data_IF_704620210458
#
_entry.id   IF_704620210458
#
_cell.length_a   1.000
_cell.length_b   1.000
_cell.length_c   1.000
_cell.angle_alpha   90.00
_cell.angle_beta   90.00
_cell.angle_gamma   90.00
#
_symmetry.space_group_name_H-M   'P 1'
#
loop_
_entity.id
_entity.type
_entity.pdbx_description
1 polymer ?
#
# COMPACT_ATOMS: atom_id res chain seq x y z
N UNK A 1 16.90 5.17 32.97
CA UNK A 1 17.05 3.59 32.93
C UNK A 1 16.76 3.54 31.30
N UNK A 2 17.71 3.46 30.21
CA UNK A 2 17.09 3.33 28.58
C UNK A 2 16.48 2.02 28.37
N UNK A 3 15.13 1.83 28.56
CA UNK A 3 14.51 0.87 28.02
C UNK A 3 14.44 0.09 26.34
N UNK A 4 15.65 -0.71 26.36
CA UNK A 4 15.73 -1.56 25.15
C UNK A 4 14.71 -2.57 24.87
N UNK A 5 14.09 -2.07 23.85
CA UNK A 5 13.14 -3.34 23.37
C UNK A 5 13.30 -4.69 22.71
N UNK A 6 13.04 -5.00 23.11
CA UNK A 6 13.71 -7.16 22.02
C UNK A 6 13.63 -6.52 20.86
N UNK A 7 14.59 -7.03 19.67
CA UNK A 7 13.62 -6.68 18.29
C UNK A 7 12.76 -7.09 17.72
N UNK A 8 12.31 -8.63 18.13
CA UNK A 8 11.30 -9.33 18.22
C UNK A 8 9.74 -8.31 18.49
N UNK A 9 9.90 -7.83 19.63
CA UNK A 9 8.71 -7.05 19.73
C UNK A 9 8.54 -5.38 19.31
N UNK A 10 9.89 -4.78 18.88
CA UNK A 10 9.80 -3.82 18.07
C UNK A 10 9.35 -4.27 17.12
N UNK A 11 9.66 -4.99 16.18
CA UNK A 11 9.00 -5.51 14.50
C UNK A 11 7.28 -5.34 15.00
N UNK A 12 6.75 -6.13 16.12
CA UNK A 12 5.62 -6.27 16.93
C UNK A 12 4.57 -4.91 16.70
N UNK A 13 5.48 -4.31 17.46
CA UNK A 13 5.13 -2.46 17.86
C UNK A 13 4.88 -2.30 16.21
N UNK A 14 6.06 -2.06 15.26
CA UNK A 14 6.29 -1.35 14.41
C UNK A 14 4.66 -1.32 13.39
N UNK A 15 4.77 -2.84 13.35
CA UNK A 15 3.64 -3.95 12.61
C UNK A 15 2.57 -3.08 13.00
N UNK A 16 2.05 -3.20 14.54
CA UNK A 16 0.93 -2.82 14.83
C UNK A 16 0.22 -1.15 14.53
N UNK A 17 1.75 -0.47 14.90
CA UNK A 17 1.69 0.94 14.97
C UNK A 17 1.05 1.60 13.41
N UNK A 18 1.72 0.72 12.41
CA UNK A 18 1.22 1.15 10.88
C UNK A 18 0.32 0.57 10.64
N UNK A 19 -0.07 -0.75 10.87
CA UNK A 19 -2.16 -0.63 11.09
C UNK A 19 -2.49 0.21 11.48
N UNK A 20 -3.03 0.87 12.62
CA UNK A 20 -3.53 1.56 13.34
C UNK A 20 -3.18 2.87 12.69
N UNK A 21 -2.30 3.42 12.08
CA UNK A 21 -2.26 4.44 11.17
C UNK A 21 -2.75 4.17 9.87
N UNK A 22 -3.18 3.12 9.18
CA UNK A 22 -3.31 2.62 8.10
C UNK A 22 -5.13 2.71 8.28
N UNK A 23 -5.82 1.98 9.93
CA UNK A 23 -6.87 1.77 10.06
C UNK A 23 -7.73 3.78 10.22
N UNK A 24 -6.74 3.83 11.01
CA UNK A 24 -7.17 5.14 11.46
C UNK A 24 -7.56 6.49 9.92
N UNK A 25 -6.18 6.59 9.14
CA UNK A 25 -6.41 7.18 7.64
C UNK A 25 -7.77 6.74 6.76
N UNK A 26 -7.76 5.41 6.47
CA UNK A 26 -9.40 4.84 6.45
C UNK A 26 -10.74 5.18 7.42
N UNK A 27 -10.60 5.65 8.45
CA UNK A 27 -11.58 5.80 8.97
C UNK A 27 -11.81 7.09 8.57
N UNK A 28 -10.82 8.14 8.57
CA UNK A 28 -11.04 9.87 8.34
C UNK A 28 -11.50 9.59 7.06
N UNK A 29 -10.71 9.11 6.31
CA UNK A 29 -11.09 9.02 4.59
C UNK A 29 -12.90 8.92 4.41
N UNK A 30 -13.46 7.63 4.68
CA UNK A 30 -14.77 7.96 5.00
C UNK A 30 -16.12 8.69 5.86
N UNK A 31 -14.93 9.57 6.88
CA UNK A 31 -16.33 10.44 7.34
C UNK A 31 -15.81 11.81 6.55
N UNK A 32 -14.63 11.68 5.96
CA UNK A 32 -14.72 12.94 4.51
C UNK A 32 -15.79 12.69 3.39
N UNK A 33 -15.43 11.59 2.71
CA UNK A 33 -16.45 10.86 1.96
C UNK A 33 -17.95 10.70 2.37
N UNK A 34 -18.38 11.09 3.29
CA UNK A 34 -19.60 11.20 4.01
C UNK A 34 -20.29 12.32 3.45
N UNK A 35 -19.97 13.37 3.32
CA UNK A 35 -19.89 14.73 2.94
C UNK A 35 -19.66 15.87 2.11
N UNK A 36 -20.29 16.86 1.42
CA UNK A 36 -20.17 16.61 0.10
C UNK A 36 -19.55 18.18 0.25
N UNK A 37 -19.79 18.77 1.17
CA UNK A 37 -19.37 20.21 1.07
C UNK A 37 -18.57 20.39 2.63
N UNK A 38 -17.37 21.01 2.42
CA UNK A 38 -15.97 21.37 3.04
C UNK A 38 -16.22 21.61 4.32
N UNK A 39 -17.51 23.17 4.43
CA UNK A 39 -18.32 23.58 5.52
C UNK A 39 -18.68 22.27 6.57
N UNK A 40 -19.48 21.84 5.85
CA UNK A 40 -20.16 20.47 6.74
C UNK A 40 -19.23 19.62 6.97
N UNK A 41 -17.61 19.24 6.32
CA UNK A 41 -17.22 18.13 6.96
C UNK A 41 -16.46 18.86 7.73
N UNK A 42 -15.78 20.23 7.80
CA UNK A 42 -15.21 20.69 9.06
C UNK A 42 -16.25 20.78 10.60
N UNK A 43 -17.51 21.30 10.30
CA UNK A 43 -18.28 21.24 11.60
C UNK A 43 -18.67 19.81 12.07
N UNK A 44 -18.34 18.49 10.95
CA UNK A 44 -18.84 17.04 11.22
C UNK A 44 -17.22 16.53 11.75
N UNK A 45 -16.38 17.24 12.93
CA UNK A 45 -15.39 16.52 13.43
C UNK A 45 -15.04 14.92 14.02
N UNK A 46 -14.64 14.11 13.77
CA UNK A 46 -14.67 12.61 14.57
C UNK A 46 -14.30 13.31 15.86
N UNK A 47 -15.05 12.42 16.67
CA UNK A 47 -14.93 12.65 18.30
C UNK A 47 -13.18 11.94 18.62
N UNK A 48 -12.81 11.43 18.43
CA UNK A 48 -11.35 10.75 18.61
C UNK A 48 -10.21 11.82 18.30
N UNK A 49 -10.75 12.93 16.81
CA UNK A 49 -9.71 14.04 16.84
C UNK A 49 -9.79 15.27 16.93
N UNK A 50 -8.70 15.54 17.30
CA UNK A 50 -8.27 17.03 17.65
C UNK A 50 -9.38 18.19 16.23
N UNK A 51 -9.50 18.88 16.76
CA UNK A 51 -10.52 19.75 15.56
C UNK A 51 -9.75 20.50 14.76
N UNK A 52 -8.16 21.04 15.69
CA UNK A 52 -7.29 21.60 14.16
C UNK A 52 -7.07 20.89 13.35
N UNK A 53 -6.89 19.50 13.35
CA UNK A 53 -6.00 18.66 12.73
C UNK A 53 -6.77 18.54 11.34
N UNK A 54 -8.13 18.37 11.88
CA UNK A 54 -9.16 17.32 11.44
C UNK A 54 -9.52 18.45 10.03
N UNK A 55 -9.60 19.82 10.81
CA UNK A 55 -9.31 20.91 9.73
C UNK A 55 -8.23 21.51 8.47
N UNK A 56 -6.94 20.94 9.06
CA UNK A 56 -6.13 20.95 8.34
C UNK A 56 -5.84 19.79 7.47
N UNK A 57 -6.32 18.50 7.53
CA UNK A 57 -7.12 17.22 7.04
C UNK A 57 -7.84 17.92 6.03
N UNK A 58 -8.88 17.86 6.24
CA UNK A 58 -9.97 18.37 5.38
C UNK A 58 -9.61 19.27 4.30
N UNK A 59 -8.52 20.39 4.43
CA UNK A 59 -7.78 21.60 3.91
C UNK A 59 -7.33 21.10 3.03
N UNK A 60 -5.91 20.03 3.32
CA UNK A 60 -5.42 19.01 2.29
C UNK A 60 -5.68 18.48 1.57
N UNK A 61 -6.90 18.17 2.28
CA UNK A 61 -7.71 17.00 0.99
C UNK A 61 -8.82 17.53 -0.17
N UNK A 62 -9.14 18.57 0.09
CA UNK A 62 -9.91 19.61 -0.64
C UNK A 62 -9.10 20.57 -1.92
N UNK A 63 -7.96 20.07 -1.74
CA UNK A 63 -6.83 20.51 -2.58
C UNK A 63 -6.69 19.99 -3.73
N UNK A 64 -7.24 20.78 -5.08
CA UNK A 64 -7.27 20.11 -6.66
C UNK A 64 -6.55 19.35 -6.99
N UNK A 65 -5.16 18.93 -6.72
CA UNK A 65 -4.14 18.54 -6.55
C UNK A 65 -4.03 16.79 -6.18
N UNK A 66 -4.39 16.86 -4.20
CA UNK A 66 -5.06 15.45 -3.99
C UNK A 66 -6.21 14.92 -4.35
N UNK A 67 -7.39 16.29 -4.91
CA UNK A 67 -8.58 15.23 -5.48
C UNK A 67 -8.01 14.54 -6.78
N UNK A 68 -7.13 15.44 -7.52
CA UNK A 68 -6.55 14.52 -9.05
C UNK A 68 -6.30 13.23 -8.73
N UNK A 69 -5.49 13.08 -7.78
CA UNK A 69 -3.97 12.07 -7.38
C UNK A 69 -5.51 11.33 -7.05
N UNK A 70 -6.12 11.23 -5.70
CA UNK A 70 -6.91 10.33 -5.38
C UNK A 70 -8.01 9.39 -6.87
N UNK A 71 -8.25 10.21 -7.30
CA UNK A 71 -9.11 9.88 -8.90
C UNK A 71 -8.17 8.99 -9.39
N UNK A 72 -6.84 9.32 -10.09
CA UNK A 72 -5.78 8.78 -10.47
C UNK A 72 -5.68 7.33 -9.93
N UNK A 73 -5.23 6.88 -8.96
CA UNK A 73 -5.14 5.65 -7.70
C UNK A 73 -6.29 5.29 -7.68
N UNK A 74 -7.78 5.82 -8.09
CA UNK A 74 -8.94 4.83 -8.00
C UNK A 74 -9.02 4.11 -9.56
N UNK A 75 -8.30 4.85 -10.76
CA UNK A 75 -8.59 4.20 -11.90
C UNK A 75 -7.24 3.31 -12.12
N UNK A 76 -6.03 3.76 -11.23
CA UNK A 76 -4.89 2.80 -11.36
C UNK A 76 -5.32 1.36 -10.72
N UNK A 77 -5.79 1.51 -9.40
CA UNK A 77 -6.59 0.40 -8.61
C UNK A 77 -7.40 -0.56 -9.59
N UNK A 78 -8.60 0.24 -10.19
CA UNK A 78 -9.10 -0.20 -10.94
C UNK A 78 -8.88 -1.25 -11.98
N UNK A 79 -7.48 -0.87 -12.76
CA UNK A 79 -6.68 -1.22 -13.99
C UNK A 79 -6.07 -2.45 -13.50
N UNK A 80 -5.87 -3.16 -11.66
CA UNK A 80 -4.77 -3.24 -11.11
C UNK A 80 -5.35 -5.10 -11.08
N UNK A 81 -4.79 -5.73 -12.08
CA UNK A 81 -5.38 -6.32 -12.66
C UNK A 81 -4.69 -8.08 -12.59
N UNK A 82 -3.49 -8.07 -11.79
CA UNK A 82 -2.22 -8.88 -11.52
C UNK A 82 -1.95 -9.22 -10.22
N UNK A 83 -2.41 -10.66 -9.80
CA UNK A 83 -2.73 -11.09 -8.68
C UNK A 83 -0.84 -11.55 -8.10
N UNK A 84 -0.60 -11.79 -7.19
CA UNK A 84 0.40 -11.55 -6.65
C UNK A 84 0.27 -13.44 -6.15
N UNK A 85 0.88 -14.43 -6.50
CA UNK A 85 1.46 -16.03 -5.96
C UNK A 85 1.56 -15.61 -4.40
N UNK A 86 2.40 -14.44 -3.86
CA UNK A 86 3.59 -14.78 -2.67
C UNK A 86 2.50 -14.48 -1.48
N UNK A 87 0.73 -14.97 -1.77
CA UNK A 87 0.28 -15.08 -0.45
C UNK A 87 -0.16 -13.65 0.65
N UNK A 88 0.27 -13.49 1.46
CA UNK A 88 0.68 -12.25 2.78
C UNK A 88 2.18 -11.62 2.72
N UNK A 89 3.55 -12.05 1.91
CA UNK A 89 4.47 -11.70 1.61
C UNK A 89 4.61 -10.57 0.47
N UNK A 90 4.75 -9.74 0.79
CA UNK A 90 5.25 -8.48 -0.14
C UNK A 90 6.11 -8.86 -1.37
N UNK A 91 6.10 -7.80 -2.22
CA UNK A 91 7.39 -8.20 -2.95
C UNK A 91 8.54 -7.77 -2.91
N UNK A 92 8.42 -6.70 -2.00
CA UNK A 92 9.91 -6.55 -0.93
C UNK A 92 10.34 -7.36 -0.49
N UNK A 93 9.80 -8.04 0.26
CA UNK A 93 10.32 -9.08 0.95
C UNK A 93 10.56 -10.47 0.33
N UNK A 94 10.41 -10.93 -0.42
CA UNK A 94 10.53 -11.36 -1.82
C UNK A 94 11.57 -11.26 -2.21
N UNK A 95 12.23 -10.06 -2.88
CA UNK A 95 13.17 -9.45 -3.37
C UNK A 95 14.29 -9.86 -1.73
N UNK A 96 14.18 -8.99 -0.69
CA UNK A 96 14.92 -9.15 0.41
C UNK A 96 15.34 -10.81 0.25
N UNK A 97 14.28 -11.59 0.67
CA UNK A 97 14.72 -13.16 1.19
C UNK A 97 15.34 -13.97 -0.15
N UNK A 98 15.49 -13.33 -1.53
CA UNK A 98 15.75 -13.41 -2.65
C UNK A 98 17.50 -13.22 -3.07
N UNK A 99 17.53 -11.95 -2.58
CA UNK A 99 18.78 -10.96 -2.17
C UNK A 99 19.98 -11.37 -0.95
N UNK A 100 19.16 -12.32 -0.35
CA UNK A 100 20.55 -12.96 0.79
C UNK A 100 20.53 -14.46 0.67
N UNK A 101 19.92 -14.56 -0.53
CA UNK A 101 20.58 -16.06 -1.65
C UNK A 101 21.39 -15.61 -2.65
N UNK A 102 20.95 -15.37 -3.42
CA UNK A 102 21.54 -14.26 -4.57
C UNK A 102 21.75 -13.14 -4.52
N UNK A 103 22.67 -12.14 -4.41
CA UNK A 103 23.11 -10.57 -4.26
C UNK A 103 23.09 -10.14 -5.66
N UNK A 104 22.62 -10.92 -7.19
CA UNK A 104 22.40 -10.33 -8.10
C UNK A 104 21.12 -10.14 -9.05
N UNK A 105 20.44 -10.27 -7.56
CA UNK A 105 18.75 -10.48 -7.98
C UNK A 105 18.48 -9.40 -8.34
N UNK A 106 17.92 -9.19 -10.05
CA UNK A 106 17.16 -8.25 -9.97
C UNK A 106 15.52 -7.96 -10.06
N UNK A 107 14.97 -6.91 -10.17
CA UNK A 107 13.39 -6.25 -9.58
C UNK A 107 12.88 -7.89 -10.49
N UNK A 108 13.39 -7.83 -12.01
CA UNK A 108 12.38 -8.88 -12.81
C UNK A 108 11.91 -10.34 -12.12
N UNK A 109 13.77 -10.81 -11.31
CA UNK A 109 12.91 -11.94 -10.77
C UNK A 109 12.34 -12.23 -9.68
N UNK A 110 12.32 -11.15 -8.90
CA UNK A 110 11.15 -11.09 -7.43
C UNK A 110 10.27 -10.83 -8.14
N UNK A 111 9.45 -10.09 -9.45
CA UNK A 111 8.72 -10.11 -10.31
C UNK A 111 7.84 -11.57 -10.69
N UNK A 112 8.98 -12.44 -11.43
CA UNK A 112 8.66 -13.37 -11.73
C UNK A 112 7.88 -14.52 -10.76
N UNK A 113 9.10 -14.91 -9.83
CA UNK A 113 8.57 -15.28 -8.56
C UNK A 113 7.52 -15.55 -7.44
N UNK A 114 7.15 -13.73 -7.50
CA UNK A 114 5.97 -13.34 -7.07
C UNK A 114 4.63 -13.43 -7.86
N UNK A 115 4.60 -13.92 -9.41
CA UNK A 115 3.56 -14.00 -9.95
C UNK A 115 3.21 -15.17 -11.04
N UNK A 116 4.53 -16.26 -10.17
CA UNK A 116 4.70 -17.84 -10.88
C UNK A 116 4.44 -18.64 -9.64
N UNK A 117 3.53 -19.88 -9.52
CA UNK A 117 3.00 -20.74 -8.94
C UNK A 117 3.83 -21.91 -8.64
N UNK A 118 4.05 -22.55 -7.60
CA UNK A 118 5.01 -23.70 -7.91
C UNK A 118 4.82 -24.92 -8.55
N UNK A 119 3.89 -24.64 -9.37
CA UNK A 119 3.40 -25.47 -10.73
C UNK A 119 4.52 -24.57 -11.65
N UNK A 120 4.76 -24.16 -12.00
CA UNK A 120 5.23 -22.93 -12.97
C UNK A 120 4.37 -22.68 -14.02
N UNK A 121 3.18 -22.47 -13.62
CA UNK A 121 1.85 -21.52 -14.22
C UNK A 121 2.09 -20.31 -13.88
N UNK A 122 1.27 -18.95 -14.67
CA UNK A 122 1.45 -18.28 -14.12
C UNK A 122 -0.42 -17.61 -13.46
N UNK A 123 -0.44 -16.84 -12.75
CA UNK A 123 -1.57 -16.94 -11.97
C UNK A 123 -2.61 -16.32 -12.88
N UNK A 124 -2.68 -15.97 -13.69
CA UNK A 124 -3.34 -14.89 -14.85
C UNK A 124 -2.48 -15.02 -16.59
N UNK A 125 -3.25 -15.18 -17.23
CA UNK A 125 -2.52 -14.61 -18.76
C UNK A 125 -1.77 -13.76 -19.42
N UNK A 126 -2.53 -12.56 -18.48
CA UNK A 126 -1.83 -11.26 -18.83
C UNK A 126 -0.81 -10.71 -18.03
N UNK A 127 -0.47 -11.65 -17.27
CA UNK A 127 0.86 -11.87 -15.91
C UNK A 127 2.13 -12.03 -16.84
N UNK A 128 1.62 -13.26 -17.69
CA UNK A 128 2.34 -14.07 -18.60
C UNK A 128 2.70 -13.06 -19.89
N UNK A 129 1.91 -12.41 -20.16
CA UNK A 129 1.70 -11.27 -21.40
C UNK A 129 3.39 -9.96 -21.21
N UNK A 130 2.79 -9.89 -19.71
CA UNK A 130 4.25 -8.42 -19.40
C UNK A 130 5.09 -9.07 -18.83
N UNK A 131 5.27 -10.54 -18.37
CA UNK A 131 6.79 -11.12 -17.91
C UNK A 131 7.39 -11.58 -19.24
N UNK A 132 6.43 -11.81 -20.35
CA UNK A 132 7.71 -11.87 -21.29
C UNK A 132 7.86 -10.59 -22.21
N UNK A 133 7.24 -9.62 -22.14
CA UNK A 133 7.59 -8.51 -22.81
C UNK A 133 8.76 -7.52 -21.40
N UNK A 134 8.52 -8.22 -20.27
CA UNK A 134 9.67 -7.56 -19.53
C UNK A 134 11.18 -8.63 -19.68
N UNK A 135 11.11 -9.73 -20.37
CA UNK A 135 12.24 -10.42 -20.87
C UNK A 135 12.73 -10.10 -22.19
N UNK A 136 11.63 -10.01 -23.07
CA UNK A 136 12.33 -9.49 -24.75
C UNK A 136 12.49 -7.63 -24.96
N UNK A 137 12.49 -6.73 -23.58
CA UNK A 137 12.94 -5.69 -24.10
C UNK A 137 14.42 -5.52 -23.32
N UNK A 138 14.98 -6.78 -23.39
CA UNK A 138 16.79 -6.13 -22.84
C UNK A 138 17.44 -6.87 -24.25
#
# INVERSE_FOLDING_TARGET
EEYVLPEAEKRKLMRSTNNLGRNGKKILGKMYDKWDTDELRKKNCPKKTKQENWVRFVDLTSTEEVKASREMNKINRSKMATPHTTGRKGEFRVADEMMEVDPTTIRSDSFLVGHTRSDGTFSIALVAEKVVRLIFIH
#
